data_IF_673939275051
#
_entry.id   IF_673939275051
#
_cell.length_a   1.000
_cell.length_b   1.000
_cell.length_c   1.000
_cell.angle_alpha   90.00
_cell.angle_beta   90.00
_cell.angle_gamma   90.00
#
_symmetry.space_group_name_H-M   'P 1'
#
loop_
_entity.id
_entity.type
_entity.pdbx_description
1 polymer ?
#
# COMPACT_ATOMS: atom_id res chain seq x y z
N UNK A 1 4.61 18.42 5.37
CA UNK A 1 4.10 17.18 5.05
C UNK A 1 5.49 16.49 3.89
N UNK A 2 5.60 15.15 4.15
CA UNK A 2 6.65 14.69 3.22
C UNK A 2 6.06 13.61 2.53
N UNK A 3 6.40 13.71 1.23
CA UNK A 3 5.72 12.83 0.08
C UNK A 3 6.92 11.72 -0.61
N UNK A 4 6.52 10.54 -0.32
CA UNK A 4 7.14 9.50 -0.55
C UNK A 4 6.50 8.35 -1.33
N UNK A 5 7.53 7.79 -2.56
CA UNK A 5 7.35 6.73 -2.80
C UNK A 5 8.49 5.71 -2.42
N UNK A 6 8.23 4.36 -2.34
CA UNK A 6 8.49 3.38 -1.97
C UNK A 6 8.61 2.50 -3.03
N UNK A 7 10.09 2.25 -3.51
CA UNK A 7 10.16 0.64 -4.36
C UNK A 7 11.71 -0.13 -4.25
N UNK A 8 10.92 -1.35 -4.51
CA UNK A 8 11.54 -2.40 -4.86
C UNK A 8 11.09 -3.06 -6.17
N UNK A 9 12.09 -3.84 -7.03
CA UNK A 9 11.35 -4.80 -7.93
C UNK A 9 11.54 -5.80 -7.34
N UNK A 10 10.38 -6.52 -6.64
CA UNK A 10 10.07 -7.67 -6.46
C UNK A 10 10.59 -8.38 -7.57
N UNK A 11 11.29 -9.88 -7.32
CA UNK A 11 11.49 -10.88 -8.20
C UNK A 11 9.65 -10.96 -8.50
N UNK A 12 8.72 -10.16 -9.81
CA UNK A 12 8.03 -11.01 -10.12
C UNK A 12 8.47 -11.76 -10.74
N UNK A 13 8.68 -13.19 -11.00
CA UNK A 13 8.94 -14.19 -10.93
C UNK A 13 9.70 -14.40 -12.92
N UNK A 14 10.85 -15.44 -12.54
CA UNK A 14 11.32 -15.50 -14.19
C UNK A 14 12.03 -14.23 -14.96
N UNK A 15 13.32 -14.40 -14.82
CA UNK A 15 14.39 -13.82 -15.35
C UNK A 15 14.10 -13.64 -16.94
N UNK A 16 13.36 -13.86 -17.24
CA UNK A 16 12.98 -14.27 -19.11
C UNK A 16 12.59 -13.24 -19.58
N UNK A 17 11.85 -12.38 -18.95
CA UNK A 17 11.20 -11.21 -19.86
C UNK A 17 11.51 -9.21 -18.80
N UNK A 18 13.15 -9.16 -18.75
CA UNK A 18 13.04 -8.32 -17.54
C UNK A 18 13.22 -6.91 -18.55
N UNK A 19 13.23 -6.85 -19.95
CA UNK A 19 13.45 -5.58 -20.25
C UNK A 19 12.35 -4.43 -20.51
N UNK A 20 11.26 -5.34 -21.21
CA UNK A 20 9.83 -4.71 -21.87
C UNK A 20 8.71 -4.18 -20.42
N UNK A 21 9.00 -5.42 -19.41
CA UNK A 21 7.97 -5.32 -17.69
C UNK A 21 8.82 -3.50 -16.98
N UNK A 22 10.18 -4.26 -17.20
CA UNK A 22 11.30 -2.62 -16.78
C UNK A 22 11.04 -1.66 -17.51
N UNK A 23 10.89 -1.25 -18.44
CA UNK A 23 10.80 -0.27 -19.07
C UNK A 23 9.13 0.36 -19.24
N UNK A 24 7.99 -0.58 -18.92
CA UNK A 24 6.79 -0.13 -18.79
C UNK A 24 6.53 0.11 -17.13
N UNK A 25 6.95 0.15 -16.25
CA UNK A 25 6.97 -0.02 -14.83
C UNK A 25 7.55 1.38 -14.92
N UNK A 26 9.03 1.81 -15.42
CA UNK A 26 9.99 2.93 -15.24
C UNK A 26 9.29 4.05 -15.81
N UNK A 27 8.22 4.08 -16.87
CA UNK A 27 7.66 4.74 -17.55
C UNK A 27 6.21 5.10 -16.80
N UNK A 28 5.93 4.58 -15.97
CA UNK A 28 4.89 4.27 -14.86
C UNK A 28 5.17 5.41 -13.85
N UNK A 29 6.28 4.79 -13.48
CA UNK A 29 7.07 5.51 -11.98
C UNK A 29 7.88 6.91 -12.81
N UNK A 30 7.70 7.11 -13.64
CA UNK A 30 8.47 8.39 -14.12
C UNK A 30 6.81 9.05 -14.33
N UNK A 31 5.92 8.90 -14.59
CA UNK A 31 4.87 9.47 -15.03
C UNK A 31 3.81 10.14 -13.49
N UNK A 32 4.08 8.85 -12.22
CA UNK A 32 3.50 8.96 -10.87
C UNK A 32 4.46 10.22 -9.92
N UNK A 33 6.17 10.01 -10.59
CA UNK A 33 6.75 11.25 -9.85
C UNK A 33 6.55 12.06 -10.55
N UNK A 34 6.60 12.49 -11.96
CA UNK A 34 6.32 13.75 -12.46
C UNK A 34 4.89 14.74 -11.73
N UNK A 35 3.72 13.75 -11.88
CA UNK A 35 2.68 14.30 -11.51
C UNK A 35 2.19 14.50 -9.73
N UNK A 36 3.10 13.67 -9.35
CA UNK A 36 3.47 14.13 -7.62
C UNK A 36 4.28 14.98 -7.77
N UNK A 37 5.36 15.16 -8.07
CA UNK A 37 5.84 16.22 -8.07
C UNK A 37 5.61 18.30 -8.80
N UNK A 38 4.61 18.01 -9.75
CA UNK A 38 4.22 18.80 -9.78
C UNK A 38 2.54 19.23 -9.03
N UNK A 39 2.03 18.38 -8.52
CA UNK A 39 0.89 18.41 -7.19
C UNK A 39 1.78 18.53 -5.87
N UNK A 40 2.88 18.39 -5.41
CA UNK A 40 3.23 18.73 -4.08
C UNK A 40 4.69 18.90 -4.03
N UNK A 41 4.88 19.49 -5.20
CA UNK A 41 7.04 19.75 -4.98
C UNK A 41 7.79 18.24 -4.51
N UNK A 42 8.43 18.70 -3.24
CA UNK A 42 9.64 17.39 -3.04
C UNK A 42 9.24 16.57 -2.80
N UNK A 43 9.54 15.62 -4.06
CA UNK A 43 9.33 14.17 -3.56
C UNK A 43 10.28 13.23 -3.30
N UNK A 44 10.55 12.23 -2.21
CA UNK A 44 11.54 11.34 -1.78
C UNK A 44 11.50 10.02 -2.16
N UNK A 45 12.13 9.19 -2.75
CA UNK A 45 11.99 7.79 -2.62
C UNK A 45 12.65 6.76 -1.61
N UNK A 46 12.40 5.69 -1.25
CA UNK A 46 12.85 4.51 -0.58
C UNK A 46 13.73 3.59 -1.81
N UNK A 47 14.19 2.86 -1.62
CA UNK A 47 14.65 2.11 -2.77
C UNK A 47 16.29 1.75 -2.36
N UNK A 48 16.34 0.41 -3.24
CA UNK A 48 17.79 -0.05 -2.40
C UNK A 48 19.13 0.78 -3.43
N UNK A 49 20.51 0.23 -3.72
CA UNK A 49 21.31 1.16 -4.33
C UNK A 49 21.44 0.58 -5.44
N UNK A 50 21.09 -0.74 -6.41
CA UNK A 50 20.79 -0.75 -7.32
C UNK A 50 19.83 -0.14 -8.60
N UNK A 51 18.97 0.18 -7.96
CA UNK A 51 17.50 1.02 -8.40
C UNK A 51 17.72 2.51 -8.28
N UNK A 52 18.05 2.97 -7.12
CA UNK A 52 18.81 4.34 -6.98
C UNK A 52 19.53 4.49 -7.93
N UNK A 53 20.58 3.65 -8.30
CA UNK A 53 21.52 3.95 -10.23
C UNK A 53 20.89 4.64 -10.89
N UNK A 54 20.04 3.19 -11.53
CA UNK A 54 18.99 3.15 -12.30
C UNK A 54 17.97 4.80 -12.75
N UNK A 55 17.72 4.97 -11.70
CA UNK A 55 17.16 5.92 -11.42
C UNK A 55 17.61 7.01 -11.29
N UNK A 56 18.88 7.21 -10.99
CA UNK A 56 19.75 8.48 -11.33
C UNK A 56 19.95 8.54 -12.82
N UNK A 57 20.63 7.73 -13.84
CA UNK A 57 20.67 7.46 -14.89
C UNK A 57 19.86 7.98 -15.74
N UNK A 58 18.52 7.23 -15.26
CA UNK A 58 17.24 7.80 -16.36
C UNK A 58 17.23 8.99 -15.76
N UNK A 59 17.28 10.13 -14.98
CA UNK A 59 17.22 11.46 -14.47
C UNK A 59 15.46 11.58 -14.08
N UNK A 60 15.22 10.42 -12.88
CA UNK A 60 13.78 10.74 -12.38
C UNK A 60 13.81 11.96 -11.43
N UNK A 61 12.79 12.46 -11.65
CA UNK A 61 13.02 14.39 -10.59
C UNK A 61 13.00 13.85 -9.29
N UNK A 62 12.71 12.73 -8.74
CA UNK A 62 13.16 13.00 -6.79
C UNK A 62 13.99 13.70 -6.26
N UNK A 63 13.23 13.80 -5.11
CA UNK A 63 14.64 15.58 -4.39
C UNK A 63 15.36 14.62 -3.93
N UNK A 64 14.99 13.61 -2.84
CA UNK A 64 15.68 13.06 -2.02
C UNK A 64 15.74 11.07 -2.28
N UNK A 65 16.78 10.57 -2.12
CA UNK A 65 16.15 8.92 -2.44
C UNK A 65 17.48 8.42 -1.82
N UNK A 66 16.50 7.77 -1.05
CA UNK A 66 17.24 6.81 0.76
C UNK A 66 17.07 5.62 0.32
N UNK A 67 18.93 4.96 0.18
CA UNK A 67 18.66 3.46 -0.09
C UNK A 67 19.20 2.72 1.34
N UNK A 68 19.16 3.05 2.56
CA UNK A 68 19.32 2.90 3.65
C UNK A 68 18.53 2.18 4.11
N UNK A 69 17.35 2.11 4.43
CA UNK A 69 16.23 1.54 5.21
C UNK A 69 15.72 0.26 4.33
N UNK A 70 16.15 0.22 2.54
CA UNK A 70 15.63 -0.90 2.03
C UNK A 70 17.00 -1.27 1.89
N UNK A 71 18.04 -1.41 2.12
CA UNK A 71 19.02 -2.10 1.91
C UNK A 71 19.21 -3.84 2.75
N UNK A 72 20.03 -4.96 1.86
CA UNK A 72 19.64 -6.30 2.40
C UNK A 72 18.25 -6.73 2.04
N UNK A 73 17.11 -5.88 2.28
CA UNK A 73 15.46 -6.52 1.66
C UNK A 73 15.76 -7.49 0.67
N UNK A 74 15.45 -8.75 1.22
CA UNK A 74 15.47 -9.99 0.35
C UNK A 74 13.63 -10.28 0.26
N UNK A 75 12.89 -10.47 -0.37
CA UNK A 75 11.76 -10.54 -0.18
C UNK A 75 11.00 -10.97 -1.51
N UNK A 76 9.77 -11.71 -1.45
CA UNK A 76 8.99 -12.08 -2.22
C UNK A 76 7.81 -11.88 -2.54
N UNK A 77 7.46 -10.53 -1.33
CA UNK A 77 6.53 -10.08 -1.19
C UNK A 77 6.56 -8.33 -1.78
N UNK A 78 6.26 -7.50 -2.28
CA UNK A 78 5.89 -6.42 -2.76
C UNK A 78 6.03 -5.73 -1.98
N UNK A 79 4.95 -6.00 -1.21
CA UNK A 79 4.11 -4.83 0.07
C UNK A 79 5.59 -4.65 1.09
N UNK A 80 6.30 -6.15 1.67
CA UNK A 80 7.11 -6.10 2.42
C UNK A 80 8.10 -4.54 2.72
N UNK A 81 8.82 -4.57 1.55
CA UNK A 81 9.41 -3.16 1.15
C UNK A 81 8.77 -1.89 2.29
N UNK A 82 7.51 -1.81 1.53
CA UNK A 82 6.44 -0.63 1.69
C UNK A 82 6.06 -0.31 2.96
N UNK A 83 6.24 -1.39 4.26
CA UNK A 83 5.91 -1.99 5.11
C UNK A 83 7.55 -1.39 6.22
N UNK A 84 8.17 -1.76 5.76
CA UNK A 84 9.78 -1.19 6.27
C UNK A 84 9.60 0.44 5.49
N UNK A 85 9.61 0.98 4.70
CA UNK A 85 9.41 2.33 4.53
C UNK A 85 8.57 2.90 5.65
N UNK A 86 7.13 2.34 6.00
CA UNK A 86 6.12 2.67 6.70
C UNK A 86 6.76 2.98 8.17
N UNK A 87 7.74 2.20 8.68
CA UNK A 87 7.97 2.16 10.34
C UNK A 87 9.32 3.40 10.39
N UNK A 88 9.65 3.71 9.47
CA UNK A 88 10.78 4.26 9.34
C UNK A 88 10.32 5.62 9.26
N UNK A 89 9.78 6.37 8.84
CA UNK A 89 9.16 7.89 8.75
C UNK A 89 8.11 8.72 10.31
N UNK A 90 9.14 8.71 10.87
CA UNK A 90 8.98 9.41 11.98
C UNK A 90 7.80 10.86 11.94
N UNK A 91 8.20 11.46 10.79
CA UNK A 91 6.80 12.51 10.58
C UNK A 91 5.71 12.41 9.62
N UNK A 92 4.55 13.32 9.54
CA UNK A 92 2.94 13.12 9.07
C UNK A 92 3.70 13.11 7.49
N UNK A 93 2.90 12.25 6.63
CA UNK A 93 3.78 12.19 5.13
C UNK A 93 2.26 11.45 4.70
N UNK A 94 2.57 11.64 3.33
CA UNK A 94 1.88 10.87 1.94
C UNK A 94 2.59 9.92 1.13
N UNK A 95 2.43 8.86 1.67
CA UNK A 95 3.00 7.74 0.29
C UNK A 95 1.75 7.40 -0.82
N UNK A 96 2.52 7.30 -1.67
CA UNK A 96 1.69 7.27 -3.16
C UNK A 96 2.62 5.80 -4.19
N UNK A 97 2.13 5.18 -4.17
CA UNK A 97 2.63 3.81 -5.08
C UNK A 97 3.16 4.43 -6.44
N UNK A 98 4.39 4.12 -7.01
CA UNK A 98 5.10 4.40 -8.56
C UNK A 98 4.26 4.26 -8.92
N UNK A 99 2.37 3.32 -9.31
CA UNK A 99 1.88 3.36 -10.47
C UNK A 99 1.12 3.84 -9.85
N UNK A 100 0.77 5.01 -9.45
CA UNK A 100 -0.18 5.55 -8.63
C UNK A 100 -0.14 7.22 -9.24
N UNK A 101 -1.27 7.75 -10.01
CA UNK A 101 -0.95 8.78 -10.91
C UNK A 101 -2.11 10.32 -10.48
N UNK A 102 -1.69 11.01 -9.87
CA UNK A 102 -2.00 12.05 -8.95
C UNK A 102 -2.34 13.43 -9.66
N UNK A 103 -3.30 13.49 -10.05
CA UNK A 103 -3.81 14.17 -11.19
C UNK A 103 -4.30 15.67 -10.48
N UNK A 104 -4.83 15.60 -9.36
CA UNK A 104 -4.80 17.08 -8.31
C UNK A 104 -4.36 16.91 -7.21
N UNK A 105 -4.09 17.83 -6.40
CA UNK A 105 -4.04 17.91 -4.81
C UNK A 105 -4.79 17.57 -4.42
N UNK A 106 -4.52 16.32 -3.28
CA UNK A 106 -5.65 15.80 -2.51
C UNK A 106 -5.84 17.07 -0.81
N UNK A 107 -6.74 17.09 -0.52
CA UNK A 107 -7.72 17.88 0.26
C UNK A 107 -7.99 16.95 1.32
N UNK A 108 -6.53 16.53 2.41
CA UNK A 108 -6.90 15.54 3.94
C UNK A 108 -7.22 17.05 4.96
N UNK A 109 -7.43 17.68 4.91
CA UNK A 109 -8.29 18.47 5.86
C UNK A 109 -9.14 18.36 6.32
N UNK A 110 -10.20 17.76 5.24
CA UNK A 110 -11.50 17.11 5.78
C UNK A 110 -11.64 16.03 6.77
N UNK A 111 -10.52 15.43 6.60
CA UNK A 111 -10.72 13.82 7.82
C UNK A 111 -9.92 14.70 8.96
N UNK A 112 -10.73 13.94 10.00
CA UNK A 112 -9.62 13.99 11.64
C UNK A 112 -8.91 12.56 11.57
N UNK A 113 -9.47 11.64 10.77
CA UNK A 113 -8.72 10.46 10.86
C UNK A 113 -6.86 10.61 11.23
N UNK A 114 -6.50 9.59 12.31
CA UNK A 114 -4.89 9.56 11.70
C UNK A 114 -4.52 9.16 11.07
N UNK A 115 -5.18 8.21 10.04
CA UNK A 115 -4.93 7.50 8.64
C UNK A 115 -6.01 7.89 7.76
N UNK A 116 -5.43 8.31 6.27
CA UNK A 116 -6.43 8.18 5.57
C UNK A 116 -6.31 7.80 4.15
N UNK A 117 -6.92 6.88 3.17
CA UNK A 117 -6.44 6.54 2.38
C UNK A 117 -7.48 7.13 1.12
N UNK A 118 -6.71 6.88 -0.22
CA UNK A 118 -7.73 7.29 -0.88
C UNK A 118 -9.04 6.54 -1.01
N UNK A 119 -9.04 5.40 -1.28
CA UNK A 119 -10.44 4.65 -1.89
C UNK A 119 -10.33 3.06 -0.63
N UNK A 120 -11.21 2.39 -0.89
CA UNK A 120 -11.10 1.01 -0.22
C UNK A 120 -11.39 0.29 -1.45
N UNK A 121 -10.89 -0.87 -1.37
CA UNK A 121 -10.94 -2.15 -2.28
C UNK A 121 -12.17 -2.91 -1.87
N UNK A 122 -13.42 -2.67 -2.88
CA UNK A 122 -14.89 -2.89 -2.26
C UNK A 122 -15.02 -4.73 -3.00
N UNK A 123 -14.59 -5.38 -2.37
CA UNK A 123 -14.82 -6.42 -3.04
C UNK A 123 -16.61 -7.03 -3.63
N UNK A 124 -17.13 -6.47 -3.10
CA UNK A 124 -18.77 -6.94 -2.95
C UNK A 124 -19.19 -6.41 -3.81
N UNK A 125 -19.69 -4.57 -3.80
CA UNK A 125 -19.68 -3.82 -4.95
C UNK A 125 -19.52 -3.39 -6.07
N UNK A 126 -18.31 -3.95 -6.59
CA UNK A 126 -17.69 -4.07 -7.55
C UNK A 126 -17.86 -5.15 -8.63
N UNK A 127 -18.20 -6.22 -7.93
CA UNK A 127 -18.71 -7.65 -8.90
C UNK A 127 -19.83 -7.25 -9.69
N UNK A 128 -20.93 -5.87 -9.06
CA UNK A 128 -22.08 -5.72 -9.44
C UNK A 128 -22.25 -4.93 -11.01
N UNK A 129 -20.87 -4.29 -11.18
CA UNK A 129 -21.03 -3.09 -11.65
C UNK A 129 -19.97 -3.10 -12.78
N UNK A 130 -18.76 -4.22 -12.87
CA UNK A 130 -17.67 -4.65 -13.99
C UNK A 130 -18.34 -6.33 -14.47
N UNK A 131 -18.80 -5.94 -15.73
CA UNK A 131 -19.03 -7.06 -17.12
C UNK A 131 -17.71 -7.57 -17.47
N UNK A 132 -16.17 -7.10 -16.86
CA UNK A 132 -14.91 -7.96 -17.52
C UNK A 132 -14.77 -8.95 -16.71
N UNK A 133 -14.51 -10.20 -17.33
CA UNK A 133 -14.05 -11.47 -16.76
C UNK A 133 -12.67 -11.79 -15.74
N UNK A 134 -11.79 -10.42 -16.00
CA UNK A 134 -10.15 -10.24 -15.95
C UNK A 134 -10.47 -9.62 -14.49
N UNK A 135 -11.49 -8.72 -13.97
CA UNK A 135 -11.51 -7.75 -12.84
C UNK A 135 -12.64 -8.82 -11.52
N UNK A 136 -13.07 -9.14 -11.94
CA UNK A 136 -14.03 -10.41 -11.42
C UNK A 136 -12.93 -11.77 -11.14
N UNK A 137 -12.51 -12.40 -11.56
CA UNK A 137 -10.91 -13.13 -11.47
C UNK A 137 -10.21 -12.52 -10.69
N UNK A 138 -9.93 -11.34 -10.50
CA UNK A 138 -8.65 -10.31 -9.71
C UNK A 138 -9.65 -10.17 -8.53
N UNK A 139 -10.91 -9.57 -8.06
CA UNK A 139 -11.51 -9.23 -6.98
C UNK A 139 -12.09 -10.58 -6.25
N UNK A 140 -11.95 -12.03 -6.96
CA UNK A 140 -12.44 -13.33 -6.29
C UNK A 140 -11.21 -13.94 -5.94
N UNK A 141 -10.01 -13.93 -6.38
CA UNK A 141 -8.79 -13.90 -6.22
C UNK A 141 -8.08 -13.27 -4.49
N UNK A 142 -8.27 -12.04 -4.58
CA UNK A 142 -7.80 -11.60 -3.49
C UNK A 142 -8.97 -11.74 -2.73
N UNK A 143 -10.19 -12.00 -2.71
CA UNK A 143 -11.07 -12.57 -1.84
C UNK A 143 -10.98 -13.87 -1.03
N UNK A 144 -10.72 -14.57 -2.17
CA UNK A 144 -10.20 -15.61 -1.44
C UNK A 144 -9.01 -16.21 -0.69
N UNK A 145 -8.14 -15.74 -1.16
CA UNK A 145 -6.85 -14.73 0.18
C UNK A 145 -6.97 -14.19 1.05
N UNK A 146 -8.00 -13.58 0.89
CA UNK A 146 -8.20 -12.44 2.37
C UNK A 146 -9.09 -13.78 3.68
N UNK A 147 -9.75 -14.69 3.26
CA UNK A 147 -10.43 -15.76 3.49
C UNK A 147 -9.89 -16.99 4.08
N UNK A 148 -8.76 -17.53 3.16
CA UNK A 148 -7.71 -18.40 3.45
C UNK A 148 -7.12 -17.90 5.05
N UNK A 149 -6.40 -16.36 4.41
CA UNK A 149 -5.71 -15.97 5.32
C UNK A 149 -6.29 -15.50 6.92
N UNK A 150 -7.31 -15.18 6.55
CA UNK A 150 -8.15 -14.41 8.05
C UNK A 150 -8.43 -15.62 9.18
N UNK A 151 -8.45 -16.98 8.78
CA UNK A 151 -7.89 -18.00 9.70
C UNK A 151 -6.72 -18.00 10.09
N UNK A 152 -6.01 -17.67 9.97
CA UNK A 152 -4.32 -17.80 10.82
C UNK A 152 -4.62 -16.54 11.63
N UNK A 153 -5.60 -16.24 12.25
CA UNK A 153 -5.52 -15.14 13.53
C UNK A 153 -4.85 -15.37 14.78
N UNK A 154 -4.08 -14.79 15.28
CA UNK A 154 -3.80 -14.27 16.64
C UNK A 154 -4.81 -14.62 17.22
N UNK A 155 -4.81 -14.52 18.73
CA UNK A 155 -5.78 -14.79 19.52
C UNK A 155 -5.99 -12.91 20.22
N UNK A 156 -5.29 -12.23 20.05
CA UNK A 156 -5.03 -10.92 19.99
C UNK A 156 -6.45 -9.85 19.00
N UNK A 157 -6.70 -10.88 17.27
CA UNK A 157 -6.89 -10.20 16.50
C UNK A 157 -8.41 -11.23 16.63
N UNK A 158 -8.51 -12.09 17.22
CA UNK A 158 -10.06 -12.22 17.46
C UNK A 158 -10.91 -11.77 18.10
N UNK A 159 -10.42 -10.78 19.22
CA UNK A 159 -11.39 -10.13 18.89
C UNK A 159 -12.11 -8.76 18.06
N UNK A 160 -11.41 -8.95 16.96
CA UNK A 160 -11.96 -8.59 15.39
C UNK A 160 -12.95 -9.88 15.41
N UNK A 161 -14.02 -10.05 15.27
CA UNK A 161 -15.04 -10.98 14.88
C UNK A 161 -15.62 -9.99 13.72
N UNK A 162 -15.20 -10.04 12.72
CA UNK A 162 -15.97 -9.46 11.40
C UNK A 162 -16.75 -10.16 11.42
N UNK A 163 -18.40 -9.77 10.81
CA UNK A 163 -19.54 -10.67 10.81
C UNK A 163 -19.34 -11.20 9.47
N UNK A 164 -18.29 -10.83 8.79
CA UNK A 164 -18.25 -11.07 7.17
C UNK A 164 -17.20 -10.11 6.67
N UNK A 165 -16.06 -11.05 6.35
CA UNK A 165 -14.49 -10.49 6.09
C UNK A 165 -15.18 -10.02 3.99
N UNK A 166 -15.88 -10.07 3.86
CA UNK A 166 -16.81 -9.92 2.61
C UNK A 166 -17.19 -8.57 2.41
N UNK A 167 -17.38 -8.21 3.48
CA UNK A 167 -18.04 -6.94 3.88
C UNK A 167 -17.73 -5.98 4.12
N UNK A 168 -16.35 -6.27 4.61
CA UNK A 168 -15.49 -4.80 5.03
C UNK A 168 -14.72 -3.93 3.86
N UNK A 169 -14.58 -3.06 4.25
CA UNK A 169 -13.99 -1.93 3.31
C UNK A 169 -12.33 -1.83 3.85
N UNK A 170 -11.82 -2.58 3.24
CA UNK A 170 -10.42 -2.82 3.25
C UNK A 170 -9.89 -1.56 2.30
N UNK A 171 -9.11 -0.71 2.91
CA UNK A 171 -8.28 0.30 2.20
C UNK A 171 -7.22 -0.16 1.63
N UNK A 172 -7.46 0.53 0.30
CA UNK A 172 -6.12 0.32 -0.65
C UNK A 172 -4.87 0.96 -0.16
N UNK A 173 -3.90 0.64 -0.51
CA UNK A 173 -2.61 1.40 0.30
C UNK A 173 -2.45 1.51 -1.04
N UNK A 174 -2.62 2.12 -2.06
CA UNK A 174 -1.94 2.90 -3.30
C UNK A 174 -1.98 4.12 -3.09
N UNK A 175 -2.74 5.07 -2.18
CA UNK A 175 -2.45 6.01 -1.46
C UNK A 175 -2.44 6.01 0.02
N UNK A 176 -1.74 6.37 0.88
CA UNK A 176 -1.84 6.78 2.11
C UNK A 176 -1.17 7.72 2.83
N UNK A 177 -2.49 8.57 3.36
CA UNK A 177 -1.95 9.96 4.43
C UNK A 177 -1.86 9.51 5.67
N UNK A 178 -0.56 9.49 6.44
CA UNK A 178 -0.30 9.30 7.49
C UNK A 178 -0.54 10.80 8.15
N UNK A 179 -1.29 11.32 9.00
CA UNK A 179 -0.93 12.36 10.37
C UNK A 179 -0.29 12.37 11.49
N UNK A 180 -0.59 10.44 11.80
CA UNK A 180 -0.20 10.38 13.19
C UNK A 180 0.70 9.14 12.96
N UNK A 181 1.92 9.26 12.50
CA UNK A 181 3.12 8.26 12.74
C UNK A 181 3.28 7.46 13.24
N UNK A 182 3.29 7.99 14.88
CA UNK A 182 3.44 7.02 15.95
C UNK A 182 2.21 6.01 15.85
N UNK A 183 1.01 6.03 15.87
CA UNK A 183 0.45 4.93 15.60
C UNK A 183 0.13 3.95 14.62
N UNK A 184 0.44 5.32 13.18
CA UNK A 184 0.99 3.56 12.12
C UNK A 184 2.47 3.13 12.34
N UNK A 185 2.98 3.70 12.65
CA UNK A 185 4.64 2.77 13.32
C UNK A 185 3.79 1.51 13.91
N UNK A 186 3.68 1.79 15.40
CA UNK A 186 3.00 0.59 15.94
C UNK A 186 2.07 -0.35 15.42
N UNK A 187 0.68 0.13 14.54
CA UNK A 187 0.29 -1.03 13.87
C UNK A 187 1.28 -1.48 12.65
N UNK A 188 2.30 -0.77 12.19
CA UNK A 188 2.68 -1.53 10.97
C UNK A 188 4.02 -2.83 11.50
N UNK A 189 4.15 -2.11 12.94
CA UNK A 189 5.00 -3.32 13.38
C UNK A 189 4.74 -4.24 13.57
N UNK A 190 2.88 -4.23 14.20
CA UNK A 190 2.01 -4.97 15.11
C UNK A 190 2.16 -6.17 13.69
N UNK A 191 1.89 -5.79 12.30
CA UNK A 191 1.55 -6.16 11.22
C UNK A 191 3.06 -6.73 10.40
N UNK A 192 3.88 -6.45 10.47
CA UNK A 192 5.59 -7.43 10.53
C UNK A 192 5.71 -8.36 11.79
N UNK A 193 5.12 -8.40 12.79
CA UNK A 193 5.27 -9.64 13.83
C UNK A 193 4.68 -10.43 12.94
N UNK A 194 3.15 -10.19 12.80
CA UNK A 194 1.77 -11.18 12.61
C UNK A 194 2.90 -11.64 10.87
N UNK A 195 3.51 -10.91 9.93
CA UNK A 195 4.06 -11.61 8.91
C UNK A 195 4.92 -11.88 9.16
N UNK A 196 5.84 -12.15 9.89
CA UNK A 196 7.08 -13.02 10.08
C UNK A 196 6.64 -14.23 10.84
N UNK A 197 5.69 -14.46 11.44
CA UNK A 197 5.44 -15.29 12.05
C UNK A 197 4.08 -16.30 11.65
N UNK A 198 3.70 -15.98 10.40
CA UNK A 198 3.60 -16.13 9.26
C UNK A 198 4.02 -16.45 7.83
N UNK A 199 4.90 -16.24 8.22
CA UNK A 199 5.66 -15.56 6.42
C UNK A 199 5.74 -17.08 5.55
N UNK A 200 5.96 -18.15 5.71
CA UNK A 200 5.19 -19.59 4.85
C UNK A 200 3.91 -19.26 4.15
N UNK A 201 3.30 -18.98 4.70
CA UNK A 201 1.68 -18.60 4.50
C UNK A 201 1.40 -17.95 3.28
N UNK A 202 1.61 -16.79 3.94
CA UNK A 202 1.58 -15.25 3.43
C UNK A 202 2.59 -15.52 2.10
N UNK A 203 3.76 -15.68 1.99
CA UNK A 203 4.24 -16.04 0.71
C UNK A 203 4.20 -16.84 -0.22
N UNK A 204 3.33 -17.74 0.41
CA UNK A 204 2.86 -18.75 -0.75
C UNK A 204 1.77 -18.05 -1.66
N UNK A 205 0.92 -17.18 -0.89
CA UNK A 205 -0.38 -16.62 -1.92
C UNK A 205 0.23 -15.31 -2.47
N UNK A 206 -0.19 -15.62 -3.67
CA UNK A 206 0.09 -14.40 -4.29
C UNK A 206 0.01 -12.55 -3.96
N UNK A 207 -1.67 -12.80 -3.23
CA UNK A 207 -1.76 -11.69 -2.38
C UNK A 207 -1.34 -11.50 -1.22
N UNK A 208 -1.18 -12.32 -0.21
CA UNK A 208 -0.49 -12.21 0.66
C UNK A 208 -0.18 -11.33 1.26
N UNK A 209 1.16 -10.56 0.88
CA UNK A 209 1.64 -9.18 1.74
C UNK A 209 0.41 -8.27 1.39
N UNK A 210 -0.36 -8.17 0.27
CA UNK A 210 -1.25 -7.30 -0.18
C UNK A 210 -2.46 -7.26 1.49
N UNK A 211 -2.66 -8.30 1.72
CA UNK A 211 -3.70 -8.93 3.08
C UNK A 211 -2.62 -7.94 3.89
N UNK A 212 -1.82 -8.37 4.00
CA UNK A 212 -0.87 -8.02 5.67
C UNK A 212 -0.64 -6.02 5.47
N UNK A 213 -0.14 -6.14 4.53
CA UNK A 213 -0.61 -4.02 4.43
C UNK A 213 -1.96 -3.46 4.53
N UNK A 214 -2.52 -3.97 3.79
CA UNK A 214 -4.26 -3.61 3.73
C UNK A 214 -5.02 -4.04 5.16
N UNK A 215 -5.34 -5.74 4.95
CA UNK A 215 -6.19 -5.83 5.54
C UNK A 215 -5.49 -5.81 7.21
N UNK A 216 -3.80 -6.44 7.45
CA UNK A 216 -3.54 -6.16 9.52
C UNK A 216 -3.23 -5.24 9.52
N UNK A 217 -2.88 -4.37 9.06
CA UNK A 217 -2.43 -3.02 9.32
C UNK A 217 -4.16 -2.20 9.32
N UNK A 218 -5.13 -2.41 8.74
CA UNK A 218 -6.50 -1.72 9.20
C UNK A 218 -6.76 -2.39 10.22
N UNK A 219 -6.76 -3.60 10.73
CA UNK A 219 -7.04 -4.12 11.73
C UNK A 219 -6.71 -3.66 12.72
N UNK A 220 -5.33 -3.53 12.87
CA UNK A 220 -4.71 -3.23 14.18
C UNK A 220 -4.91 -1.17 14.62
N UNK A 221 -4.83 -0.94 13.12
CA UNK A 221 -5.51 0.87 13.65
C UNK A 221 -6.64 1.05 14.16
N UNK A 222 -7.60 0.27 14.27
CA UNK A 222 -8.95 0.31 14.47
C UNK A 222 -8.84 -0.01 15.41
N UNK A 223 -7.83 -1.33 16.61
CA UNK A 223 -7.72 -1.63 17.74
C UNK A 223 -6.74 -0.60 18.31
N UNK A 224 -6.04 0.18 17.90
CA UNK A 224 -5.24 1.16 18.58
C UNK A 224 -5.77 2.57 19.17
N UNK A 225 -6.66 3.04 17.84
CA UNK A 225 -7.08 3.89 17.81
C UNK A 225 -8.68 4.24 17.52
N UNK A 226 -9.29 4.73 18.72
CA UNK A 226 -11.00 5.13 18.76
C UNK A 226 -11.11 5.73 17.89
N UNK A 227 -10.11 7.10 17.55
CA UNK A 227 -10.79 8.06 16.77
C UNK A 227 -10.44 7.47 15.05
N UNK A 228 -9.62 6.73 14.74
CA UNK A 228 -9.46 5.29 13.08
C UNK A 228 -10.51 5.33 13.49
N UNK A 229 -11.18 4.24 14.28
CA UNK A 229 -12.28 3.33 14.14
C UNK A 229 -14.10 4.06 13.68
N UNK A 230 -14.02 5.41 14.92
CA UNK A 230 -15.19 6.77 14.40
C UNK A 230 -14.89 6.70 12.74
N UNK A 231 -13.94 7.02 12.28
CA UNK A 231 -13.69 7.60 11.42
C UNK A 231 -13.70 6.37 9.78
N UNK A 232 -13.76 4.81 10.89
CA UNK A 232 -14.10 4.23 9.18
C UNK A 232 -15.14 3.48 9.80
N UNK A 233 -16.09 3.77 10.72
CA UNK A 233 -17.37 3.52 11.02
C UNK A 233 -18.25 4.17 10.01
N UNK A 234 -17.87 5.86 10.44
CA UNK A 234 -17.90 7.07 9.35
C UNK A 234 -17.56 7.75 7.75
N UNK A 235 -16.72 6.51 7.69
CA UNK A 235 -16.51 6.88 5.79
C UNK A 235 -15.17 8.02 5.92
N UNK A 236 -15.21 8.21 6.66
CA UNK A 236 -14.06 9.44 6.95
C UNK A 236 -12.66 9.53 6.59
N UNK A 237 -12.46 7.80 6.44
CA UNK A 237 -10.85 7.66 6.51
C UNK A 237 -10.17 7.10 5.28
N UNK A 238 -11.69 7.61 4.09
CA UNK A 238 -11.05 7.71 2.46
C UNK A 238 -11.53 9.01 2.31
N UNK A 239 -11.07 9.09 1.25
CA UNK A 239 -10.91 10.39 0.27
C UNK A 239 -11.11 10.26 -1.23
N UNK A 240 -12.51 10.03 -0.95
CA UNK A 240 -12.99 9.32 -2.61
C UNK A 240 -13.23 10.94 -3.19
N UNK A 241 -12.02 10.97 -3.90
CA UNK A 241 -12.27 12.41 -5.40
C UNK A 241 -11.57 11.78 -6.63
N UNK A 242 -12.05 11.42 -7.56
CA UNK A 242 -11.57 10.58 -8.99
C UNK A 242 -10.51 11.18 -9.19
N UNK A 243 -9.69 12.03 -8.63
CA UNK A 243 -8.27 12.97 -9.20
C UNK A 243 -6.99 12.08 -9.11
N UNK A 244 -7.10 10.89 -8.92
CA UNK A 244 -6.28 9.83 -9.21
C UNK A 244 -6.49 8.25 -10.02
N UNK A 245 -5.50 8.05 -10.79
CA UNK A 245 -5.56 6.73 -11.77
C UNK A 245 -4.40 5.82 -10.92
N UNK A 246 -5.24 4.28 -10.60
CA UNK A 246 -4.15 3.20 -10.29
C UNK A 246 -4.08 2.57 -11.69
N UNK A 247 -2.86 1.98 -11.86
CA UNK A 247 -2.80 0.76 -13.19
C UNK A 247 -2.27 -0.35 -12.43
N UNK A 248 -3.08 -1.16 -12.31
CA UNK A 248 -3.05 -2.91 -12.05
C UNK A 248 -2.31 -3.38 -13.14
N UNK A 249 -1.22 -4.14 -13.21
CA UNK A 249 -0.54 -4.61 -14.25
C UNK A 249 -0.28 -6.06 -13.85
#
# INVERSE_FOLDING_TARGET
MKIVHSYIPTAFGDKTAPDLIWKELMYGQMLSVLLAQREFGNISLYTNEHIARQIKDVGLPYTDIDTTVLEGVDTKSYTYPKMRVFREIGEPYLHIDTDTFVFKKLDFSKSKSPVVYAHSDQTVEFKEKVDSDVLSRYINNISKCYTSLFFLHDDELKSFNPPNVNLMKIPNGNLTYVRDPKLFIEATDKALTYYYKHKSIVDRNTYGGVYVEQMIIHLYLMELSPEYKEAVDENKHLVCDNIFMHIDY
#
